data_IF_145644606183
#
_entry.id   IF_145644606183
#
_cell.length_a   1.000
_cell.length_b   1.000
_cell.length_c   1.000
_cell.angle_alpha   90.00
_cell.angle_beta   90.00
_cell.angle_gamma   90.00
#
_symmetry.space_group_name_H-M   'P 1'
#
loop_
_entity.id
_entity.type
_entity.pdbx_description
1 polymer ?
#
# COMPACT_ATOMS: atom_id res chain seq x y z
N UNK A 1 -37.22 -45.03 -19.74
CA UNK A 1 -37.77 -43.86 -18.66
C UNK A 1 -37.58 -43.58 -17.46
N UNK A 2 -36.15 -44.57 -17.02
CA UNK A 2 -35.65 -44.90 -15.31
C UNK A 2 -34.18 -44.84 -15.10
N UNK A 3 -33.69 -43.96 -16.06
CA UNK A 3 -31.93 -44.09 -16.52
C UNK A 3 -31.27 -42.86 -16.01
N UNK A 4 -32.01 -41.90 -16.14
CA UNK A 4 -31.56 -40.00 -16.50
C UNK A 4 -31.26 -39.73 -14.78
N UNK A 5 -32.52 -40.09 -13.81
CA UNK A 5 -32.62 -40.22 -11.99
C UNK A 5 -31.83 -40.73 -11.47
N UNK A 6 -31.02 -42.16 -11.96
CA UNK A 6 -29.86 -42.69 -11.28
C UNK A 6 -28.64 -41.41 -11.44
N UNK A 7 -28.01 -41.51 -12.44
CA UNK A 7 -26.92 -40.52 -12.88
C UNK A 7 -27.01 -38.95 -12.04
N UNK A 8 -27.91 -38.50 -11.60
CA UNK A 8 -28.12 -37.15 -10.90
C UNK A 8 -27.92 -37.40 -9.73
N UNK A 9 -28.11 -38.55 -8.58
CA UNK A 9 -27.74 -38.63 -7.32
C UNK A 9 -26.32 -39.41 -6.51
N UNK A 10 -25.68 -40.15 -7.62
CA UNK A 10 -24.31 -40.71 -8.07
C UNK A 10 -23.44 -38.83 -8.07
N UNK A 11 -23.35 -38.48 -8.53
CA UNK A 11 -23.26 -36.98 -9.19
C UNK A 11 -23.35 -35.99 -8.03
N UNK A 12 -24.28 -36.02 -7.47
CA UNK A 12 -24.44 -35.27 -6.26
C UNK A 12 -23.70 -34.98 -4.51
N UNK A 13 -23.88 -37.16 -4.64
CA UNK A 13 -22.93 -37.79 -4.08
C UNK A 13 -21.49 -37.35 -3.97
N UNK A 14 -20.79 -37.69 -4.88
CA UNK A 14 -19.38 -37.25 -5.73
C UNK A 14 -19.31 -36.13 -5.06
N UNK A 15 -20.11 -34.94 -5.28
CA UNK A 15 -19.63 -33.65 -5.07
C UNK A 15 -19.58 -33.16 -3.92
N UNK A 16 -20.67 -33.99 -2.68
CA UNK A 16 -20.66 -33.59 -0.89
C UNK A 16 -19.64 -34.23 -0.82
N UNK A 17 -19.27 -35.35 -1.91
CA UNK A 17 -17.67 -36.38 -0.71
C UNK A 17 -16.60 -35.24 -0.88
N UNK A 18 -16.22 -34.75 -2.67
CA UNK A 18 -15.14 -33.73 -2.57
C UNK A 18 -15.47 -32.53 -1.85
N UNK A 19 -16.38 -31.99 -1.04
CA UNK A 19 -16.45 -30.91 -0.54
C UNK A 19 -15.62 -31.04 1.01
N UNK A 20 -16.17 -32.20 1.56
CA UNK A 20 -15.63 -32.81 2.80
C UNK A 20 -14.70 -32.83 3.38
N UNK A 21 -13.70 -32.36 2.27
CA UNK A 21 -12.11 -32.87 2.70
C UNK A 21 -11.47 -31.20 2.48
N UNK A 22 -12.31 -29.86 2.22
CA UNK A 22 -11.61 -29.30 2.42
C UNK A 22 -10.73 -29.20 3.99
N UNK A 23 -10.08 -29.64 4.09
CA UNK A 23 -8.51 -29.41 5.72
C UNK A 23 -9.05 -27.97 5.55
N UNK A 24 -9.26 -27.02 6.88
CA UNK A 24 -9.21 -25.93 7.01
C UNK A 24 -7.47 -25.51 7.26
N UNK A 25 -7.28 -25.46 6.08
CA UNK A 25 -5.90 -25.04 6.11
C UNK A 25 -5.46 -23.65 6.85
N UNK A 26 -5.74 -23.41 8.02
CA UNK A 26 -5.37 -22.51 8.97
C UNK A 26 -3.79 -22.37 8.64
N UNK A 27 -3.22 -20.77 8.38
CA UNK A 27 -1.85 -20.43 8.67
C UNK A 27 -1.80 -20.71 10.25
N UNK A 28 -0.44 -21.43 9.70
CA UNK A 28 0.53 -22.22 10.58
C UNK A 28 0.83 -20.91 11.85
N UNK A 29 0.70 -20.87 13.15
CA UNK A 29 1.42 -19.82 13.81
C UNK A 29 2.73 -20.10 13.54
N UNK A 30 3.69 -18.65 13.47
CA UNK A 30 5.04 -18.73 13.49
C UNK A 30 5.36 -18.75 14.99
N UNK A 31 6.28 -19.93 14.97
CA UNK A 31 6.13 -19.78 15.94
C UNK A 31 7.47 -18.62 17.09
N UNK A 32 6.96 -18.11 18.18
CA UNK A 32 7.37 -17.11 18.71
C UNK A 32 9.08 -16.67 18.75
N UNK A 33 9.77 -17.76 19.19
CA UNK A 33 11.41 -17.99 18.66
C UNK A 33 12.00 -17.75 17.35
N UNK A 34 11.05 -18.46 16.32
CA UNK A 34 11.25 -17.75 15.21
C UNK A 34 11.07 -15.67 14.68
N UNK A 35 10.26 -15.50 15.69
CA UNK A 35 9.84 -14.21 15.03
C UNK A 35 10.59 -13.37 16.03
N UNK A 36 11.15 -13.87 17.15
CA UNK A 36 11.91 -13.21 18.14
C UNK A 36 13.58 -13.00 17.50
N UNK A 37 13.72 -14.14 16.78
CA UNK A 37 14.89 -14.46 16.28
C UNK A 37 15.11 -13.23 14.41
N UNK A 38 14.35 -13.30 14.22
CA UNK A 38 13.99 -12.30 13.14
C UNK A 38 14.14 -11.30 13.64
N UNK A 39 13.58 -10.28 14.60
CA UNK A 39 13.33 -9.41 15.55
C UNK A 39 14.88 -9.02 15.85
N UNK A 40 15.74 -10.12 16.58
CA UNK A 40 16.88 -9.61 16.67
C UNK A 40 17.92 -9.02 15.55
N UNK A 41 17.69 -10.21 14.78
CA UNK A 41 18.57 -10.47 13.22
C UNK A 41 18.19 -9.23 11.98
N UNK A 42 16.89 -9.27 11.93
CA UNK A 42 16.56 -8.57 10.95
C UNK A 42 17.36 -7.23 10.54
N UNK A 43 18.47 -6.91 9.42
CA UNK A 43 18.38 -5.71 9.16
C UNK A 43 17.77 -4.66 8.90
N UNK A 44 18.39 -3.53 9.76
CA UNK A 44 17.61 -1.77 9.90
C UNK A 44 18.84 -0.76 9.65
N UNK A 45 18.43 -0.08 9.19
CA UNK A 45 18.84 1.46 9.01
C UNK A 45 18.10 2.22 9.66
N UNK A 46 19.45 2.82 10.25
CA UNK A 46 18.61 4.57 11.38
C UNK A 46 18.70 5.84 10.52
N UNK A 47 16.92 6.22 10.71
CA UNK A 47 16.65 7.75 10.13
C UNK A 47 17.68 8.73 10.70
N UNK A 48 17.45 9.96 10.45
CA UNK A 48 18.24 11.18 10.38
C UNK A 48 17.77 11.34 12.16
N UNK A 49 16.36 11.26 12.32
CA UNK A 49 15.45 11.09 13.82
C UNK A 49 16.11 10.43 14.79
N UNK A 50 17.01 9.54 14.66
CA UNK A 50 17.50 8.36 15.18
C UNK A 50 16.98 6.68 15.45
N UNK A 51 15.63 6.92 14.64
CA UNK A 51 14.65 5.94 14.00
C UNK A 51 15.35 4.60 13.85
N UNK A 52 15.31 3.44 14.13
CA UNK A 52 15.62 2.35 13.47
C UNK A 52 14.68 1.34 12.88
N UNK A 53 14.83 1.45 11.90
CA UNK A 53 13.25 0.92 10.91
C UNK A 53 13.83 -0.13 10.01
N UNK A 54 12.89 -1.44 9.81
CA UNK A 54 13.35 -2.61 8.54
C UNK A 54 13.95 -2.20 7.04
N UNK A 55 15.25 -2.68 7.09
CA UNK A 55 16.01 -2.07 5.59
C UNK A 55 16.59 -3.60 5.08
N UNK A 56 16.76 -3.52 3.91
CA UNK A 56 17.93 -4.06 3.24
C UNK A 56 18.92 -3.82 3.21
N UNK A 57 20.33 -4.59 3.54
CA UNK A 57 21.57 -4.37 3.65
C UNK A 57 21.88 -3.88 1.61
N UNK A 58 23.00 -2.97 1.83
CA UNK A 58 23.16 -2.94 -0.28
C UNK A 58 24.91 -2.86 0.31
N UNK A 59 25.54 -3.51 -0.11
CA UNK A 59 27.16 -3.55 0.03
C UNK A 59 27.47 -2.73 1.28
N UNK A 60 27.22 -2.67 2.46
CA UNK A 60 27.09 -2.44 3.59
C UNK A 60 26.66 -1.32 4.05
N UNK A 61 26.19 -0.43 3.14
CA UNK A 61 25.13 0.69 3.36
C UNK A 61 23.27 0.01 3.24
N UNK A 62 22.71 1.29 3.80
CA UNK A 62 21.48 1.52 4.28
C UNK A 62 20.90 0.96 2.59
N UNK A 63 20.50 -0.12 1.97
CA UNK A 63 19.09 -0.01 0.95
C UNK A 63 17.95 0.10 1.37
N UNK A 64 17.28 1.26 0.92
CA UNK A 64 15.70 1.94 1.36
C UNK A 64 14.72 0.93 0.68
N UNK A 65 15.16 0.20 -0.40
CA UNK A 65 13.91 -1.03 -1.37
C UNK A 65 12.99 -0.43 -1.89
N UNK A 66 11.38 -1.84 -1.42
CA UNK A 66 10.63 -0.73 -1.05
C UNK A 66 9.75 -1.16 0.14
N UNK A 67 10.60 -0.28 1.29
CA UNK A 67 10.57 -0.05 2.54
C UNK A 67 9.38 -0.16 3.32
N UNK A 68 8.68 1.07 2.75
CA UNK A 68 7.03 1.54 2.61
C UNK A 68 6.02 0.42 2.75
N UNK A 69 6.80 -0.43 1.47
CA UNK A 69 5.72 -1.81 1.06
C UNK A 69 5.61 -2.95 2.33
N UNK A 70 7.33 -3.17 2.57
CA UNK A 70 7.51 -4.00 3.54
C UNK A 70 6.93 -3.91 4.98
N UNK A 71 7.14 -2.68 5.72
CA UNK A 71 6.54 -1.79 7.04
C UNK A 71 5.08 -2.32 6.56
N UNK A 72 4.34 -2.10 6.02
CA UNK A 72 3.15 -1.94 5.81
C UNK A 72 2.47 -3.46 5.93
N UNK A 73 3.15 -4.09 5.13
CA UNK A 73 3.03 -5.76 5.60
C UNK A 73 3.43 -6.21 7.31
N UNK A 74 4.18 -5.64 7.56
CA UNK A 74 4.83 -6.05 9.04
C UNK A 74 3.21 -5.19 9.84
N UNK A 75 3.01 -4.23 9.86
CA UNK A 75 1.92 -3.37 10.25
C UNK A 75 0.42 -4.39 10.23
N UNK A 76 0.58 -4.78 9.36
CA UNK A 76 -1.13 -5.76 9.41
C UNK A 76 -0.77 -6.99 10.07
N UNK A 77 0.61 -7.39 9.92
CA UNK A 77 0.85 -8.38 10.48
C UNK A 77 1.20 -8.43 12.38
N UNK A 78 0.84 -6.77 12.67
CA UNK A 78 0.80 -6.78 13.81
C UNK A 78 2.30 -6.79 15.04
N UNK A 79 3.14 -6.34 14.01
CA UNK A 79 4.53 -5.90 14.51
C UNK A 79 4.15 -4.46 14.37
N UNK A 80 4.56 -3.61 15.56
CA UNK A 80 4.64 -2.21 15.73
C UNK A 80 5.56 -1.56 15.06
N UNK A 81 6.75 -1.90 14.61
CA UNK A 81 7.79 -0.80 14.17
C UNK A 81 7.68 -0.86 12.60
N UNK A 82 6.50 -1.87 11.84
CA UNK A 82 5.88 -1.51 11.26
C UNK A 82 5.62 -0.41 10.48
N UNK A 83 4.39 -0.42 11.72
CA UNK A 83 3.38 0.90 11.03
C UNK A 83 4.25 2.32 11.70
N UNK A 84 5.19 2.61 12.73
CA UNK A 84 5.77 3.26 12.80
C UNK A 84 6.74 3.55 11.77
N UNK A 85 6.94 2.79 11.33
CA UNK A 85 8.33 3.34 9.66
C UNK A 85 7.01 3.32 8.83
N UNK A 86 5.76 3.38 8.47
CA UNK A 86 5.22 4.03 7.20
C UNK A 86 4.95 5.22 8.01
N UNK A 87 4.22 5.32 8.93
CA UNK A 87 3.99 6.87 9.49
C UNK A 87 5.38 7.79 8.39
N UNK A 88 6.30 7.60 10.06
CA UNK A 88 7.50 8.52 9.38
C UNK A 88 7.97 8.62 8.54
N UNK A 89 7.57 7.92 7.15
CA UNK A 89 7.72 7.94 5.68
C UNK A 89 6.83 8.62 4.97
N UNK A 90 5.62 9.34 5.93
CA UNK A 90 4.66 10.54 5.11
C UNK A 90 5.52 11.76 5.85
N UNK A 91 5.40 12.81 4.73
CA UNK A 91 6.10 13.87 5.90
C UNK A 91 4.69 15.08 5.80
N UNK A 92 4.96 16.32 6.53
CA UNK A 92 4.02 16.98 6.80
C UNK A 92 2.96 17.95 5.44
N UNK A 93 3.56 17.62 4.38
CA UNK A 93 3.28 17.90 3.62
C UNK A 93 1.79 17.05 2.70
N UNK A 94 1.68 15.69 3.18
CA UNK A 94 1.37 14.93 3.18
C UNK A 94 1.91 13.36 1.84
N UNK A 95 2.70 14.02 1.38
CA UNK A 95 3.79 13.10 0.19
C UNK A 95 4.37 11.80 1.65
N UNK A 96 3.66 10.86 0.93
CA UNK A 96 4.89 9.23 1.40
C UNK A 96 6.17 9.64 0.38
N UNK A 97 7.06 9.03 1.43
CA UNK A 97 8.47 8.04 0.78
C UNK A 97 8.59 6.78 0.80
N UNK A 98 9.62 6.04 0.05
CA UNK A 98 10.22 4.87 0.29
C UNK A 98 10.20 4.68 1.59
N UNK A 99 11.22 5.06 2.63
CA UNK A 99 11.21 5.04 3.83
C UNK A 99 11.65 6.52 4.72
N UNK A 100 11.92 6.01 6.22
CA UNK A 100 11.38 7.07 6.89
C UNK A 100 13.25 8.29 6.70
N UNK A 101 14.32 7.03 5.98
CA UNK A 101 15.53 7.93 5.95
C UNK A 101 15.37 9.11 4.47
N UNK A 102 14.50 8.59 3.77
CA UNK A 102 14.47 9.14 2.52
C UNK A 102 12.86 10.35 2.59
N UNK A 103 12.46 10.25 3.47
CA UNK A 103 11.17 11.56 4.10
C UNK A 103 12.46 12.28 4.05
N UNK A 104 12.84 12.39 5.25
CA UNK A 104 13.93 13.33 6.58
C UNK A 104 14.76 13.78 5.35
N UNK A 105 15.22 13.11 4.38
CA UNK A 105 16.31 13.73 3.51
C UNK A 105 16.63 13.78 2.12
N UNK A 106 15.16 14.48 1.69
CA UNK A 106 15.07 14.68 0.04
C UNK A 106 15.18 13.76 -0.72
N UNK A 107 14.20 12.62 -0.42
CA UNK A 107 15.29 11.48 -0.91
C UNK A 107 16.43 11.12 -1.99
N UNK A 108 17.55 11.79 -0.85
CA UNK A 108 18.90 11.66 -1.01
C UNK A 108 19.48 11.83 -2.51
N UNK A 109 18.48 12.75 -3.43
CA UNK A 109 18.51 12.81 -4.83
C UNK A 109 18.41 11.73 -5.50
N UNK A 110 17.76 10.67 -5.20
CA UNK A 110 17.21 9.44 -6.31
C UNK A 110 16.13 9.87 -7.22
N UNK A 111 16.16 8.79 -7.82
CA UNK A 111 15.08 9.06 -8.79
C UNK A 111 13.59 8.02 -8.31
N UNK A 112 12.49 8.63 -8.33
CA UNK A 112 11.53 7.92 -8.06
C UNK A 112 11.27 7.58 -6.68
N UNK A 113 10.77 8.81 -5.59
CA UNK A 113 10.66 8.52 -4.34
C UNK A 113 9.47 7.92 -3.62
N UNK A 114 9.01 7.03 -4.72
CA UNK A 114 8.10 6.24 -4.35
C UNK A 114 7.02 5.67 -5.48
N UNK A 115 6.19 4.52 -5.16
CA UNK A 115 5.88 3.89 -6.58
C UNK A 115 4.36 3.08 -5.64
N UNK A 116 4.11 2.32 -7.10
CA UNK A 116 2.69 1.89 -6.67
C UNK A 116 2.54 0.64 -5.68
N UNK A 117 3.81 -0.06 -5.96
CA UNK A 117 3.69 -1.18 -4.94
C UNK A 117 4.08 -0.88 -2.88
N UNK A 118 4.95 0.26 -3.10
CA UNK A 118 5.26 1.10 -1.61
C UNK A 118 3.49 2.11 -1.23
N UNK A 119 3.08 2.12 -2.43
CA UNK A 119 1.70 2.70 -2.71
C UNK A 119 0.57 2.03 -1.76
N UNK A 120 0.72 0.59 -1.72
CA UNK A 120 -0.23 -0.72 -1.36
C UNK A 120 0.68 -0.65 -0.16
N UNK A 121 1.35 -0.39 0.41
CA UNK A 121 2.01 -0.47 2.07
C UNK A 121 1.59 1.07 2.81
N UNK A 122 1.47 2.15 2.20
CA UNK A 122 0.72 2.97 3.03
C UNK A 122 -1.01 2.70 3.00
N UNK A 123 -1.24 2.14 2.42
CA UNK A 123 -2.99 1.92 2.44
C UNK A 123 -2.97 0.81 3.90
N UNK A 124 -2.53 -0.48 3.40
CA UNK A 124 -2.40 -1.52 4.53
C UNK A 124 -2.03 -0.63 6.09
N UNK A 125 -1.03 -0.07 6.12
CA UNK A 125 -0.77 1.13 7.38
C UNK A 125 -2.04 1.75 7.52
N UNK A 126 -2.86 2.59 6.68
CA UNK A 126 -3.50 3.26 7.02
C UNK A 126 -4.93 2.54 7.62
N UNK A 127 -5.51 1.65 6.75
CA UNK A 127 -6.48 0.58 7.46
C UNK A 127 -6.07 -0.04 8.43
N UNK A 128 -4.97 -0.81 8.79
CA UNK A 128 -4.68 -1.01 10.08
C UNK A 128 -4.65 -0.61 10.98
N UNK A 129 -4.26 1.04 10.65
CA UNK A 129 -3.97 1.92 12.22
C UNK A 129 -5.65 2.65 11.78
N UNK A 130 -6.64 2.64 11.03
CA UNK A 130 -7.69 3.36 10.96
C UNK A 130 -6.92 4.85 10.86
N UNK A 131 -6.21 5.44 10.16
CA UNK A 131 -6.03 6.97 9.82
C UNK A 131 -6.17 7.53 9.00
N UNK A 132 -7.80 7.60 8.90
CA UNK A 132 -8.16 8.39 8.03
C UNK A 132 -7.41 9.87 7.58
N UNK A 133 -6.93 10.29 8.75
CA UNK A 133 -6.18 12.07 8.60
C UNK A 133 -5.05 11.46 7.19
N UNK A 134 -4.16 10.50 8.17
CA UNK A 134 -2.76 10.49 7.36
C UNK A 134 -3.05 10.37 5.69
N UNK A 135 -4.67 9.77 5.38
CA UNK A 135 -4.75 9.13 3.81
C UNK A 135 -5.50 10.42 3.26
N UNK A 136 -6.09 11.42 4.08
CA UNK A 136 -6.64 12.06 3.34
C UNK A 136 -5.51 13.65 3.16
N UNK A 137 -4.22 13.64 4.36
CA UNK A 137 -3.35 14.69 3.84
C UNK A 137 -2.56 13.61 2.32
N UNK A 138 -2.63 12.10 1.87
CA UNK A 138 -1.85 12.14 0.60
C UNK A 138 -3.19 12.36 -0.48
N UNK A 139 -4.06 12.42 -0.25
CA UNK A 139 -4.95 12.76 -1.15
C UNK A 139 -4.54 14.03 -1.89
N UNK A 140 -4.94 14.99 -0.79
CA UNK A 140 -4.42 16.21 -0.77
C UNK A 140 -2.93 16.50 -1.11
N UNK A 141 -2.22 15.55 -1.20
CA UNK A 141 -1.16 16.15 -1.96
C UNK A 141 -0.82 15.58 -3.31
N UNK A 142 -1.62 14.45 -3.66
CA UNK A 142 -1.82 13.97 -4.97
C UNK A 142 -2.08 14.84 -5.96
N UNK A 143 -3.73 14.93 -4.73
CA UNK A 143 -4.43 16.11 -6.06
C UNK A 143 -3.98 17.30 -6.32
N UNK A 144 -3.03 17.89 -5.27
CA UNK A 144 -2.35 19.18 -5.57
C UNK A 144 -0.64 19.15 -6.63
N UNK A 145 -0.22 18.00 -6.73
CA UNK A 145 1.14 17.63 -7.44
C UNK A 145 0.35 17.15 -9.00
N UNK A 146 -0.78 17.20 -9.61
CA UNK A 146 -1.53 16.74 -10.63
C UNK A 146 -0.59 17.65 -11.80
N UNK A 147 -0.26 17.25 -12.83
CA UNK A 147 -0.34 18.14 -13.99
C UNK A 147 -1.03 18.57 -14.55
N UNK A 148 -0.53 19.62 -14.30
CA UNK A 148 -1.71 21.13 -14.98
C UNK A 148 -1.44 20.80 -16.90
N UNK A 149 -2.69 20.73 -17.26
CA UNK A 149 -2.59 20.37 -18.80
C UNK A 149 -3.43 21.91 -19.59
N UNK A 150 -4.12 22.53 -19.12
CA UNK A 150 -4.77 24.26 -19.15
C UNK A 150 -4.82 25.03 -18.41
N UNK A 151 -4.33 26.12 -18.24
CA UNK A 151 -4.38 27.19 -17.25
C UNK A 151 -2.75 27.27 -16.25
N UNK A 152 -3.15 27.59 -14.87
CA UNK A 152 -2.03 27.93 -14.38
C UNK A 152 -2.69 28.01 -12.71
N UNK A 153 -2.29 27.91 -11.34
CA UNK A 153 -2.66 28.16 -9.92
C UNK A 153 -4.03 27.37 -10.11
N UNK A 154 -5.26 28.08 -9.82
CA UNK A 154 -6.69 27.34 -9.12
C UNK A 154 -7.06 27.19 -10.47
N UNK A 155 -6.70 28.12 -11.35
CA UNK A 155 -7.24 27.88 -12.72
C UNK A 155 -6.94 26.41 -13.79
N UNK A 156 -6.49 25.54 -13.08
CA UNK A 156 -5.38 24.40 -13.48
C UNK A 156 -6.99 23.34 -14.03
N UNK A 157 -6.61 23.23 -15.07
CA UNK A 157 -7.28 21.96 -15.80
C UNK A 157 -6.34 21.01 -15.08
N UNK A 158 -6.65 19.96 -14.42
CA UNK A 158 -5.88 19.00 -13.74
C UNK A 158 -6.05 17.68 -14.94
N UNK A 159 -5.07 16.62 -15.28
CA UNK A 159 -5.28 15.70 -16.20
C UNK A 159 -5.71 14.59 -14.96
N UNK A 160 -6.44 13.65 -15.85
CA UNK A 160 -6.70 12.30 -14.92
C UNK A 160 -5.42 11.37 -14.54
N UNK A 161 -4.51 11.81 -14.96
CA UNK A 161 -3.47 10.88 -14.67
C UNK A 161 -2.74 10.96 -13.25
N UNK A 162 -3.23 10.13 -12.18
CA UNK A 162 -2.89 10.65 -11.11
C UNK A 162 -1.22 9.47 -10.80
N UNK A 163 -0.41 10.72 -9.99
CA UNK A 163 1.10 9.65 -9.67
C UNK A 163 1.06 9.81 -8.13
N UNK A 164 2.04 8.97 -7.95
CA UNK A 164 2.17 8.97 -6.58
C UNK A 164 3.38 9.17 -6.19
N UNK A 165 4.15 10.22 -7.28
CA UNK A 165 5.52 10.97 -6.61
C UNK A 165 5.75 11.93 -7.63
N UNK A 166 6.73 12.95 -7.56
CA UNK A 166 6.67 14.39 -9.04
C UNK A 166 7.69 14.10 -9.50
N UNK A 167 8.91 13.05 -8.80
CA UNK A 167 10.51 12.87 -9.75
C UNK A 167 10.43 11.62 -10.35
N UNK A 168 9.37 11.44 -10.84
CA UNK A 168 8.96 10.39 -11.81
C UNK A 168 10.32 10.21 -13.25
N UNK A 169 10.92 9.88 -12.96
CA UNK A 169 12.18 10.45 -14.64
C UNK A 169 12.42 9.08 -15.26
N UNK A 170 11.58 7.45 -14.41
CA UNK A 170 11.47 6.23 -15.15
C UNK A 170 9.92 5.82 -15.48
N UNK A 171 9.11 6.66 -15.23
CA UNK A 171 8.08 6.33 -15.32
C UNK A 171 7.15 5.39 -14.25
N UNK A 172 8.11 5.17 -13.49
CA UNK A 172 7.75 3.97 -12.39
C UNK A 172 6.57 4.61 -11.34
N UNK A 173 6.29 5.62 -11.35
CA UNK A 173 4.71 6.07 -10.49
C UNK A 173 3.61 6.11 -10.66
N UNK A 174 3.65 6.29 -11.65
CA UNK A 174 1.78 6.48 -12.34
C UNK A 174 1.18 5.72 -11.71
N UNK A 175 -0.11 5.58 -11.67
CA UNK A 175 -1.38 5.55 -11.02
C UNK A 175 -1.75 4.52 -11.89
N UNK A 176 -1.85 3.27 -11.87
CA UNK A 176 -2.35 2.24 -12.80
C UNK A 176 -3.92 2.23 -12.30
N UNK A 177 -4.88 1.51 -13.55
CA UNK A 177 -6.40 1.22 -12.71
C UNK A 177 -6.48 0.43 -11.83
N UNK A 178 -5.84 -0.55 -11.93
CA UNK A 178 -5.45 -1.76 -10.46
C UNK A 178 -5.10 -0.78 -8.98
N UNK A 179 -4.39 0.05 -9.19
CA UNK A 179 -4.07 1.25 -8.09
C UNK A 179 -5.22 2.12 -7.42
N UNK A 180 -5.54 2.38 -8.70
CA UNK A 180 -6.30 3.70 -8.44
C UNK A 180 -8.23 2.45 -7.63
N UNK A 181 -8.30 1.40 -8.30
CA UNK A 181 -9.45 0.65 -7.65
C UNK A 181 -9.03 -0.03 -6.44
N UNK A 182 -7.84 -0.17 -5.98
CA UNK A 182 -7.01 -0.19 -4.56
C UNK A 182 -7.65 0.92 -3.74
N UNK A 183 -6.86 2.02 -3.97
CA UNK A 183 -7.09 3.34 -3.19
C UNK A 183 -8.43 3.68 -3.42
N UNK A 184 -9.08 3.02 -3.98
CA UNK A 184 -10.91 3.75 -3.43
C UNK A 184 -11.20 2.83 -2.75
N UNK A 185 -10.91 1.39 -3.18
CA UNK A 185 -11.68 0.51 -1.88
C UNK A 185 -10.64 1.29 -0.09
N UNK A 186 -8.94 1.23 -0.46
CA UNK A 186 -8.81 2.23 1.03
C UNK A 186 -9.94 3.51 1.53
N UNK A 187 -9.76 4.44 0.33
CA UNK A 187 -10.57 5.45 0.84
C UNK A 187 -12.08 5.36 1.75
N UNK A 188 -13.15 4.43 0.27
CA UNK A 188 -14.17 4.12 1.19
C UNK A 188 -14.37 3.04 2.31
N UNK A 189 -13.14 2.42 2.88
CA UNK A 189 -13.31 1.47 4.13
C UNK A 189 -12.64 2.54 5.16
N UNK A 190 -11.93 3.45 4.72
CA UNK A 190 -11.44 4.56 6.01
C UNK A 190 -12.97 5.79 5.90
N UNK A 191 -13.50 5.91 5.02
CA UNK A 191 -14.57 7.27 5.00
C UNK A 191 -13.47 8.46 4.65
N UNK A 192 -12.17 8.16 4.34
CA UNK A 192 -11.06 9.60 4.18
C UNK A 192 -11.83 10.09 3.01
N UNK A 193 -11.89 11.04 3.62
CA UNK A 193 -12.49 12.63 2.84
C UNK A 193 -11.17 13.09 1.15
N UNK A 194 -11.72 13.58 0.16
CA UNK A 194 -11.24 13.47 -0.83
C UNK A 194 -11.33 15.13 -1.10
N UNK A 195 -10.12 15.56 -1.84
CA UNK A 195 -9.76 17.09 -1.64
C UNK A 195 -11.03 17.52 -2.45
N UNK A 196 -11.30 17.13 -3.48
CA UNK A 196 -12.02 17.64 -4.74
C UNK A 196 -12.91 16.51 -5.36
N UNK A 197 -13.99 17.27 -6.20
CA UNK A 197 -15.04 16.09 -6.37
C UNK A 197 -14.51 15.35 -8.14
N UNK A 198 -13.29 16.40 -8.31
CA UNK A 198 -12.72 15.30 -9.27
C UNK A 198 -12.11 14.68 -9.15
N UNK A 199 -11.70 14.40 -7.96
CA UNK A 199 -10.85 13.11 -7.35
C UNK A 199 -12.12 12.36 -7.15
N UNK A 200 -13.05 12.25 -6.90
CA UNK A 200 -14.64 10.99 -6.94
C UNK A 200 -14.91 11.46 -7.50
N UNK A 201 -14.85 11.69 -8.83
CA UNK A 201 -15.08 11.03 -10.02
C UNK A 201 -13.78 10.35 -10.50
N UNK A 202 -12.58 10.46 -10.43
CA UNK A 202 -11.78 9.59 -10.83
C UNK A 202 -11.63 8.39 -10.18
N UNK A 203 -12.39 8.16 -8.74
CA UNK A 203 -11.79 6.71 -8.11
C UNK A 203 -13.54 6.12 -8.20
N UNK A 204 -14.84 6.97 -8.19
CA UNK A 204 -15.85 6.14 -9.01
C UNK A 204 -15.47 5.26 -10.73
N UNK A 205 -15.35 6.04 -11.47
CA UNK A 205 -14.59 5.40 -12.51
C UNK A 205 -13.68 4.16 -12.65
N UNK A 206 -12.76 4.22 -11.02
CA UNK A 206 -12.19 3.21 -11.01
C UNK A 206 -12.88 2.26 -10.61
N UNK A 207 -13.70 1.99 -9.65
CA UNK A 207 -14.33 1.13 -9.10
C UNK A 207 -15.92 0.35 -9.71
N UNK A 208 -15.49 0.73 -11.14
CA UNK A 208 -16.84 -0.17 -12.19
C UNK A 208 -15.60 -0.99 -12.59
#
# INVERSE_FOLDING_TARGET
MKREEIMSREIFLLILLAVGWVVPVAAQQIPEERVRWWRDNAPTCIAPDGFAFPAKREGGDCGDGDITLFAGLLCVAGEPIGCETVKRAQIASGRWFRSPRRAQQDNLGQPNSFSPDMAFGAQLYAVSQRDAAAMTRWLTWIDRVRPCWIGSGDNCFRGPVLRFCTDDTEKGCTVRPGDAATLNATVRALKAELPTEDMDKLFDQAGK
#
